data_IF_109050244900
#
_entry.id   IF_109050244900
#
_cell.length_a   1.000
_cell.length_b   1.000
_cell.length_c   1.000
_cell.angle_alpha   90.00
_cell.angle_beta   90.00
_cell.angle_gamma   90.00
#
_symmetry.space_group_name_H-M   'P 1'
#
loop_
_entity.id
_entity.type
_entity.pdbx_description
1 polymer ?
#
# COMPACT_ATOMS: atom_id res chain seq x y z
N UNK A 1 -25.66 7.83 0.92
CA UNK A 1 -25.05 6.35 0.52
C UNK A 1 -24.28 6.00 1.93
N UNK A 2 -24.56 4.75 1.77
CA UNK A 2 -24.08 3.91 3.35
C UNK A 2 -22.83 3.26 2.86
N UNK A 3 -21.78 3.16 4.46
CA UNK A 3 -20.69 2.73 3.98
C UNK A 3 -20.41 1.78 3.18
N UNK A 4 -21.21 0.30 3.31
CA UNK A 4 -20.95 -0.24 2.34
C UNK A 4 -20.89 -0.06 0.70
N UNK A 5 -21.95 0.26 0.16
CA UNK A 5 -21.70 0.87 -1.28
C UNK A 5 -20.55 2.11 -1.21
N UNK A 6 -20.14 2.65 -0.49
CA UNK A 6 -18.96 3.62 -0.62
C UNK A 6 -17.70 2.82 -0.61
N UNK A 7 -17.42 1.99 0.36
CA UNK A 7 -16.42 0.94 0.04
C UNK A 7 -16.42 -0.06 -1.66
N UNK A 8 -17.85 -0.29 -1.30
CA UNK A 8 -17.39 -1.35 -3.01
C UNK A 8 -17.19 -0.28 -4.29
N UNK A 9 -17.30 0.50 -4.32
CA UNK A 9 -17.53 2.08 -5.08
C UNK A 9 -16.00 2.58 -5.48
N UNK A 10 -15.72 2.33 -4.14
CA UNK A 10 -14.01 2.38 -4.14
C UNK A 10 -13.34 1.87 -4.77
N UNK A 11 -13.59 0.27 -4.15
CA UNK A 11 -12.92 -0.86 -4.70
C UNK A 11 -12.78 -0.81 -6.32
N UNK A 12 -13.66 -1.04 -6.37
CA UNK A 12 -14.00 -1.21 -8.08
C UNK A 12 -12.93 0.15 -9.03
N UNK A 13 -12.74 1.28 -8.40
CA UNK A 13 -12.44 2.69 -8.77
C UNK A 13 -11.03 2.11 -8.83
N UNK A 14 -10.23 1.48 -7.32
CA UNK A 14 -8.90 1.14 -7.48
C UNK A 14 -9.12 0.27 -8.64
N UNK A 15 -9.58 -0.88 -8.26
CA UNK A 15 -9.18 -2.09 -9.63
C UNK A 15 -9.23 -1.59 -10.63
N UNK A 16 -9.72 -0.64 -11.13
CA UNK A 16 -9.85 0.02 -12.45
C UNK A 16 -8.56 0.30 -13.10
N UNK A 17 -7.96 1.18 -12.12
CA UNK A 17 -6.51 2.13 -12.08
C UNK A 17 -5.61 1.39 -11.39
N UNK A 18 -5.33 0.57 -10.66
CA UNK A 18 -4.55 -0.76 -10.78
C UNK A 18 -4.36 -1.36 -12.25
N UNK A 19 -5.44 -1.98 -12.34
CA UNK A 19 -5.61 -2.37 -14.05
C UNK A 19 -4.81 -1.83 -15.36
N UNK A 20 -5.11 -0.20 -15.11
CA UNK A 20 -4.54 0.66 -16.13
C UNK A 20 -2.91 0.96 -15.96
N UNK A 21 -2.23 0.97 -14.89
CA UNK A 21 -1.31 1.24 -14.79
C UNK A 21 -0.15 0.02 -14.71
N UNK A 22 -0.90 -0.76 -14.11
CA UNK A 22 0.12 -2.43 -13.97
C UNK A 22 0.26 -2.99 -15.73
N UNK A 23 1.28 -3.09 -16.21
CA UNK A 23 1.82 -3.73 -17.36
C UNK A 23 1.47 -4.75 -17.68
N UNK A 24 1.21 -4.74 -19.42
CA UNK A 24 0.11 -6.26 -19.53
C UNK A 24 0.76 -7.19 -19.82
N UNK A 25 -0.07 -8.18 -19.20
CA UNK A 25 1.04 -9.68 -19.11
C UNK A 25 1.80 -10.49 -20.60
N UNK A 26 1.11 -9.52 -21.59
CA UNK A 26 1.47 -9.50 -23.09
C UNK A 26 3.32 -8.41 -23.38
N UNK A 27 3.46 -7.77 -22.72
CA UNK A 27 4.67 -6.90 -23.09
C UNK A 27 5.63 -7.56 -21.95
N UNK A 28 6.49 -7.76 -22.89
CA UNK A 28 7.91 -8.43 -22.26
C UNK A 28 8.68 -7.41 -20.87
N UNK A 29 9.04 -8.26 -19.71
CA UNK A 29 9.61 -9.38 -19.67
C UNK A 29 7.61 -9.86 -19.26
N UNK A 30 7.20 -10.89 -19.99
CA UNK A 30 6.09 -11.29 -19.89
C UNK A 30 5.32 -12.18 -18.46
N UNK A 31 6.49 -13.01 -18.16
CA UNK A 31 6.22 -13.91 -16.36
C UNK A 31 6.28 -12.56 -15.53
N UNK A 32 6.84 -11.29 -15.45
CA UNK A 32 7.28 -11.05 -14.42
C UNK A 32 5.73 -10.33 -14.31
N UNK A 33 5.45 -9.29 -15.38
CA UNK A 33 4.18 -8.88 -15.76
C UNK A 33 2.39 -9.82 -15.50
N UNK A 34 3.13 -10.96 -15.66
CA UNK A 34 2.16 -12.15 -15.13
C UNK A 34 2.16 -12.20 -13.56
N UNK A 35 3.36 -12.45 -13.12
CA UNK A 35 3.25 -12.66 -11.82
C UNK A 35 2.58 -11.70 -10.66
N UNK A 36 3.52 -10.07 -10.84
CA UNK A 36 2.64 -9.31 -10.29
C UNK A 36 1.47 -9.25 -10.69
N UNK A 37 0.51 -9.26 -11.63
CA UNK A 37 -0.67 -9.03 -12.22
C UNK A 37 -1.36 -9.91 -11.24
N UNK A 38 -0.78 -11.19 -11.05
CA UNK A 38 -1.38 -12.32 -10.78
C UNK A 38 -1.56 -12.08 -8.70
N UNK A 39 -1.62 -11.48 -7.75
CA UNK A 39 -0.90 -10.84 -6.78
C UNK A 39 -1.71 -9.79 -6.71
N UNK A 40 -1.45 -9.06 -7.85
CA UNK A 40 -2.13 -7.31 -7.62
C UNK A 40 -3.67 -7.48 -7.68
N UNK A 41 -4.08 -8.25 -8.31
CA UNK A 41 -5.15 -8.42 -9.13
C UNK A 41 -5.92 -9.58 -8.60
N UNK A 42 -5.54 -10.25 -7.26
CA UNK A 42 -6.35 -11.59 -6.68
C UNK A 42 -7.40 -11.28 -5.77
N UNK A 43 -7.48 -9.40 -6.03
CA UNK A 43 -9.31 -9.34 -4.97
C UNK A 43 -8.46 -8.50 -3.52
N UNK A 44 -9.14 -8.46 -3.16
CA UNK A 44 -9.21 -7.46 -1.44
C UNK A 44 -9.99 -6.36 -0.82
N UNK A 45 -10.06 -6.20 0.00
CA UNK A 45 -11.08 -5.01 0.46
C UNK A 45 -10.17 -3.26 -0.03
N UNK A 46 -9.09 -3.30 -0.41
CA UNK A 46 -8.07 -2.00 -0.85
C UNK A 46 -8.57 -0.95 0.34
N UNK A 47 -8.13 -1.33 1.59
CA UNK A 47 -8.34 -0.61 2.80
C UNK A 47 -7.94 0.69 2.33
N UNK A 48 -6.35 0.37 2.06
CA UNK A 48 -5.11 1.92 2.31
C UNK A 48 -5.73 2.77 0.85
N UNK A 49 -5.61 2.21 -0.16
CA UNK A 49 -6.61 3.11 -1.04
C UNK A 49 -7.87 3.66 -0.74
N UNK A 50 -8.44 2.95 -0.07
CA UNK A 50 -9.90 4.03 0.42
C UNK A 50 -9.47 4.43 1.10
N UNK A 51 -8.76 4.87 2.05
CA UNK A 51 -8.63 5.16 3.35
C UNK A 51 -7.79 7.13 2.74
N UNK A 52 -7.00 6.56 1.84
CA UNK A 52 -6.35 7.55 1.14
C UNK A 52 -7.51 8.83 0.69
N UNK A 53 -8.21 7.54 -0.30
CA UNK A 53 -9.58 9.12 -1.16
C UNK A 53 -10.42 9.17 -0.18
N UNK A 54 -10.96 8.71 0.95
CA UNK A 54 -11.71 9.23 1.94
C UNK A 54 -11.01 10.27 2.91
N UNK A 55 -9.81 10.19 3.15
CA UNK A 55 -9.16 11.56 3.87
C UNK A 55 -9.03 12.74 2.96
N UNK A 56 -8.26 12.41 1.44
CA UNK A 56 -8.68 13.62 0.90
C UNK A 56 -10.46 14.12 0.66
N UNK A 57 -11.56 13.34 0.78
CA UNK A 57 -12.43 13.48 0.40
C UNK A 57 -13.16 14.30 2.11
N UNK A 58 -12.78 13.76 3.15
CA UNK A 58 -13.21 14.79 4.65
C UNK A 58 -12.08 16.13 4.24
N UNK A 59 -11.59 16.02 3.59
CA UNK A 59 -11.00 17.69 3.63
C UNK A 59 -11.69 18.76 2.35
N UNK A 60 -13.55 18.14 1.23
CA UNK A 60 -13.79 18.86 0.51
C UNK A 60 -13.08 18.57 -0.88
N UNK A 61 -11.60 17.77 -1.00
CA UNK A 61 -10.93 17.50 -2.61
C UNK A 61 -10.82 16.18 -2.98
N UNK A 62 -10.93 16.43 -4.11
CA UNK A 62 -10.38 15.01 -5.12
C UNK A 62 -9.66 16.05 -5.85
N UNK A 63 -8.37 15.87 -5.97
CA UNK A 63 -7.49 16.50 -6.74
C UNK A 63 -7.40 14.95 -8.24
N UNK A 64 -6.94 15.50 -9.51
CA UNK A 64 -7.03 14.53 -10.31
C UNK A 64 -5.92 13.69 -10.06
N UNK A 65 -4.97 13.53 -9.78
CA UNK A 65 -4.14 12.93 -9.48
C UNK A 65 -4.04 11.76 -7.57
N UNK A 66 -5.21 11.82 -7.15
CA UNK A 66 -5.39 11.14 -5.79
C UNK A 66 -5.44 9.60 -6.44
N UNK A 67 -5.94 9.18 -7.45
CA UNK A 67 -6.01 7.78 -7.49
C UNK A 67 -4.62 7.17 -7.65
N UNK A 68 -3.88 8.15 -8.02
CA UNK A 68 -2.35 7.81 -8.04
C UNK A 68 -1.75 7.19 -6.76
N UNK A 69 -1.51 8.48 -6.28
CA UNK A 69 -1.45 8.48 -4.60
C UNK A 69 -2.20 7.14 -3.84
N UNK A 70 -3.20 6.79 -3.78
CA UNK A 70 -4.29 5.85 -3.36
C UNK A 70 -3.80 4.57 -3.82
N UNK A 71 -3.48 4.46 -5.00
CA UNK A 71 -2.76 3.03 -5.60
C UNK A 71 -1.58 2.35 -5.38
N UNK A 72 -0.62 3.98 -5.33
CA UNK A 72 0.73 3.43 -4.76
C UNK A 72 0.61 2.51 -3.35
N UNK A 73 -0.19 2.80 -2.37
CA UNK A 73 -0.22 2.19 -1.16
C UNK A 73 -0.51 0.85 -1.61
N UNK A 74 -1.69 0.45 -2.33
CA UNK A 74 -1.72 -1.00 -2.82
C UNK A 74 -0.84 -1.49 -3.36
N UNK A 75 -0.38 -0.97 -4.54
CA UNK A 75 1.26 -1.14 -4.24
C UNK A 75 2.47 -1.90 -3.86
N UNK A 76 2.55 -0.93 -2.45
CA UNK A 76 3.35 -1.34 -1.64
C UNK A 76 2.96 -2.41 -0.43
N UNK A 77 1.05 -2.63 -0.65
CA UNK A 77 0.95 -3.63 0.58
C UNK A 77 1.07 -4.83 -0.51
N UNK A 78 0.68 -4.72 -1.66
CA UNK A 78 0.67 -6.21 -2.84
C UNK A 78 2.09 -6.64 -2.64
N UNK A 79 3.19 -5.58 -2.82
CA UNK A 79 5.03 -6.44 -2.46
C UNK A 79 4.81 -7.01 -1.38
N UNK A 80 4.71 -6.45 -0.14
CA UNK A 80 5.00 -6.80 1.19
C UNK A 80 4.51 -8.30 1.48
N UNK A 81 3.23 -8.27 1.19
CA UNK A 81 2.33 -10.00 1.21
C UNK A 81 3.17 -10.98 0.16
N UNK A 82 3.77 -10.45 -1.19
CA UNK A 82 4.35 -11.20 -2.09
C UNK A 82 5.68 -11.80 -1.37
N UNK A 83 6.20 -11.11 -0.58
CA UNK A 83 7.51 -11.24 0.36
C UNK A 83 7.10 -12.64 1.56
N UNK A 84 6.50 -11.54 2.05
CA UNK A 84 5.71 -11.82 3.66
C UNK A 84 5.71 -13.81 3.13
N UNK A 85 4.75 -14.02 2.46
CA UNK A 85 4.42 -15.78 1.71
C UNK A 85 5.74 -16.52 1.61
N UNK A 86 6.91 -15.93 1.36
CA UNK A 86 7.86 -16.93 0.47
C UNK A 86 8.64 -17.51 2.02
N UNK A 87 9.05 -18.77 1.99
CA UNK A 87 9.52 -19.90 2.59
C UNK A 87 10.80 -19.12 3.84
N UNK A 88 11.43 -18.14 3.37
CA UNK A 88 12.23 -17.58 4.25
C UNK A 88 11.44 -16.45 5.47
N UNK A 89 10.21 -16.04 5.24
CA UNK A 89 9.15 -15.44 6.20
C UNK A 89 8.22 -16.26 6.31
N UNK A 90 6.98 -15.73 6.13
CA UNK A 90 5.71 -16.83 6.72
C UNK A 90 5.58 -18.41 6.17
N UNK A 91 6.11 -18.34 5.19
CA UNK A 91 6.14 -19.81 4.20
C UNK A 91 4.52 -19.91 4.00
N UNK A 92 3.80 -19.06 3.15
CA UNK A 92 2.37 -19.47 3.51
C UNK A 92 2.38 -20.47 1.77
N UNK A 93 1.95 -21.53 1.80
CA UNK A 93 1.13 -21.80 0.42
C UNK A 93 0.10 -21.62 0.17
N UNK A 94 -0.98 -20.68 0.75
CA UNK A 94 -2.29 -19.95 0.13
C UNK A 94 -2.41 -18.94 0.56
N UNK A 95 -2.68 -17.93 -0.09
CA UNK A 95 -3.59 -16.44 0.58
C UNK A 95 -5.38 -16.12 -0.36
N UNK A 96 -6.14 -16.13 0.55
CA UNK A 96 -7.06 -15.94 0.21
C UNK A 96 -7.91 -17.26 -0.64
N UNK A 97 -7.40 -18.38 -0.43
CA UNK A 97 -7.69 -19.12 -0.55
C UNK A 97 -7.55 -20.10 -2.09
N UNK A 98 -5.90 -19.23 -2.84
CA UNK A 98 -5.29 -19.26 -3.93
C UNK A 98 -3.69 -19.63 -3.42
N UNK A 99 -3.24 -20.70 -4.47
CA UNK A 99 -1.83 -20.60 -3.76
C UNK A 99 -0.77 -18.89 -3.82
N UNK A 100 -0.38 -18.97 -2.85
CA UNK A 100 1.03 -18.16 -3.27
C UNK A 100 1.73 -17.91 -4.54
N UNK A 101 2.11 -16.51 -4.87
CA UNK A 101 2.64 -16.11 -6.26
C UNK A 101 4.28 -17.47 -6.06
N UNK A 102 5.06 -16.92 -5.06
CA UNK A 102 6.12 -18.38 -5.25
C UNK A 102 5.42 -19.74 -5.31
N UNK A 103 5.00 -20.40 -5.30
CA UNK A 103 3.78 -21.18 -5.18
C UNK A 103 3.31 -21.49 -6.84
N UNK A 104 3.06 -20.38 -7.48
CA UNK A 104 3.12 -20.20 -8.86
C UNK A 104 3.94 -20.22 -10.01
N UNK A 105 5.00 -19.05 -9.71
CA UNK A 105 5.91 -18.61 -10.53
C UNK A 105 7.34 -18.88 -9.87
N UNK A 106 7.06 -19.55 -8.72
CA UNK A 106 8.82 -20.07 -8.19
C UNK A 106 9.49 -18.64 -7.32
N UNK A 107 10.26 -18.89 -6.13
CA UNK A 107 10.63 -17.52 -5.33
C UNK A 107 10.98 -16.85 -5.93
N UNK A 108 12.17 -17.19 -7.39
CA UNK A 108 12.93 -15.82 -8.09
C UNK A 108 11.71 -15.00 -8.32
N UNK A 109 10.39 -15.09 -9.23
CA UNK A 109 10.02 -14.33 -9.80
C UNK A 109 9.10 -14.03 -8.39
N UNK A 110 8.55 -14.10 -7.94
CA UNK A 110 8.00 -13.79 -6.39
C UNK A 110 9.02 -12.87 -6.33
N UNK A 111 10.11 -12.73 -5.78
CA UNK A 111 11.09 -11.85 -5.34
C UNK A 111 11.19 -10.53 -6.28
N UNK A 112 11.35 -11.06 -7.25
CA UNK A 112 11.35 -9.79 -8.69
C UNK A 112 9.86 -9.18 -8.92
N UNK A 113 8.53 -9.98 -8.42
CA UNK A 113 7.63 -9.13 -8.67
C UNK A 113 7.46 -8.34 -7.38
N UNK A 114 7.99 -8.54 -6.10
CA UNK A 114 7.61 -7.91 -5.32
C UNK A 114 8.56 -6.40 -5.00
N UNK A 115 9.67 -6.30 -6.01
CA UNK A 115 10.95 -5.31 -5.97
C UNK A 115 9.82 -4.38 -7.32
N UNK A 116 9.24 -5.28 -8.26
CA UNK A 116 8.81 -4.23 -9.37
C UNK A 116 7.47 -3.81 -8.68
N UNK A 117 6.91 -4.44 -7.63
CA UNK A 117 5.64 -3.34 -7.25
C UNK A 117 5.94 -2.35 -6.14
N UNK A 118 6.91 -2.39 -5.59
CA UNK A 118 7.88 -1.28 -4.77
C UNK A 118 8.08 0.04 -5.35
N UNK A 119 8.78 -1.17 -6.58
CA UNK A 119 9.38 0.34 -7.10
C UNK A 119 8.07 0.85 -8.60
N UNK A 120 7.28 0.35 -8.68
CA UNK A 120 6.30 1.21 -9.47
C UNK A 120 5.54 1.70 -8.33
N UNK A 121 5.53 1.29 -7.30
CA UNK A 121 4.37 2.22 -6.43
C UNK A 121 5.40 3.68 -6.40
N UNK A 122 6.35 4.27 -6.17
CA UNK A 122 7.28 4.80 -6.62
C UNK A 122 7.20 5.94 -7.80
N UNK A 123 7.37 4.62 -8.69
CA UNK A 123 7.04 5.80 -10.37
C UNK A 123 5.61 6.15 -10.43
N UNK A 124 4.16 5.72 -9.89
CA UNK A 124 3.03 6.56 -10.14
C UNK A 124 3.20 7.50 -9.63
N UNK A 125 3.68 7.45 -8.50
CA UNK A 125 3.73 9.03 -7.67
C UNK A 125 4.28 10.05 -7.88
N UNK A 126 5.39 9.39 -9.02
CA UNK A 126 6.36 10.43 -9.36
C UNK A 126 6.38 11.34 -11.17
N UNK A 127 5.20 10.17 -11.55
CA UNK A 127 5.12 10.67 -12.85
C UNK A 127 3.97 11.67 -13.17
N UNK A 128 4.38 12.29 -14.20
CA UNK A 128 3.47 14.19 -14.07
C UNK A 128 2.36 13.88 -14.74
N UNK A 129 2.06 12.47 -15.67
CA UNK A 129 0.94 12.96 -16.45
C UNK A 129 -0.15 11.72 -15.56
N UNK A 130 0.36 11.32 -14.03
CA UNK A 130 -0.35 10.56 -13.52
C UNK A 130 -1.10 11.70 -12.61
N UNK A 131 0.27 12.39 -11.66
CA UNK A 131 0.06 13.54 -11.18
C UNK A 131 -0.33 15.00 -11.22
N UNK A 132 -1.17 15.08 -12.28
CA UNK A 132 -1.68 16.16 -12.76
C UNK A 132 -2.44 17.04 -12.15
N UNK A 133 -2.23 18.34 -12.10
CA UNK A 133 -2.36 19.40 -10.64
C UNK A 133 -2.23 19.08 -9.59
N UNK A 134 -1.02 18.08 -9.32
CA UNK A 134 -0.10 18.21 -7.89
C UNK A 134 0.76 19.47 -8.08
N UNK A 135 1.36 19.80 -6.81
CA UNK A 135 1.90 20.75 -6.57
C UNK A 135 3.21 19.77 -6.54
N UNK A 136 4.75 20.31 -7.06
CA UNK A 136 5.71 19.80 -7.12
C UNK A 136 6.54 19.25 -5.51
N UNK A 137 6.07 20.43 -4.94
CA UNK A 137 6.15 20.50 -3.18
C UNK A 137 5.21 18.99 -2.50
N UNK A 138 4.36 19.23 -2.19
CA UNK A 138 3.55 18.30 -2.17
C UNK A 138 3.54 16.87 -2.99
N UNK A 139 3.75 17.04 -4.19
CA UNK A 139 4.61 15.56 -5.02
C UNK A 139 5.42 14.62 -3.81
N UNK A 140 6.75 15.60 -4.07
CA UNK A 140 8.02 15.41 -3.25
C UNK A 140 7.09 14.86 -1.42
N UNK A 141 6.75 15.85 -1.19
CA UNK A 141 6.15 14.94 0.28
C UNK A 141 5.67 13.82 0.24
N UNK A 142 4.53 13.47 -0.56
CA UNK A 142 4.12 12.17 -0.97
C UNK A 142 4.71 11.60 -1.07
N UNK A 143 5.72 11.28 -1.84
CA UNK A 143 6.88 10.26 -1.55
C UNK A 143 7.38 10.17 -0.70
N UNK A 144 7.76 11.46 -0.10
CA UNK A 144 8.66 11.16 1.42
C UNK A 144 7.73 10.27 2.13
N UNK A 145 6.38 10.57 2.42
CA UNK A 145 5.42 9.97 3.11
C UNK A 145 5.58 7.93 2.37
N UNK A 146 4.95 8.04 1.54
CA UNK A 146 5.04 6.74 1.05
C UNK A 146 6.60 6.02 1.21
N UNK A 147 7.88 6.50 1.04
CA UNK A 147 9.18 6.09 1.86
C UNK A 147 9.30 6.01 3.26
N UNK A 148 9.04 6.63 4.11
CA UNK A 148 8.45 6.56 5.05
C UNK A 148 8.07 5.39 6.25
N UNK A 149 6.39 5.35 5.30
CA UNK A 149 5.70 4.64 5.99
C UNK A 149 6.09 3.18 5.35
N UNK A 150 6.57 2.65 4.11
CA UNK A 150 7.12 1.48 3.70
C UNK A 150 8.53 0.85 3.59
N UNK A 151 9.14 1.94 5.05
CA UNK A 151 10.62 1.59 4.67
C UNK A 151 11.20 1.15 6.06
N UNK A 152 11.72 1.55 6.84
CA UNK A 152 13.04 0.62 7.55
C UNK A 152 12.60 0.91 8.72
N UNK A 153 11.82 2.38 8.87
CA UNK A 153 11.02 2.91 10.49
C UNK A 153 10.00 2.93 10.24
N UNK A 154 8.92 2.00 8.82
CA UNK A 154 7.64 1.74 9.00
C UNK A 154 7.78 0.45 9.05
N UNK A 155 6.98 -0.34 7.67
CA UNK A 155 6.44 -1.52 7.50
C UNK A 155 7.37 -2.53 7.60
N UNK A 156 8.56 -2.37 7.09
CA UNK A 156 9.99 -2.87 7.01
C UNK A 156 10.57 -3.05 8.50
N UNK A 157 10.56 -2.56 8.67
CA UNK A 157 10.90 -2.48 10.25
C UNK A 157 9.65 -3.19 11.20
N UNK A 158 9.06 -2.89 11.22
CA UNK A 158 7.92 -3.92 11.54
C UNK A 158 7.45 -5.08 11.33
N UNK A 159 8.18 -5.69 10.00
CA UNK A 159 8.18 -6.92 10.00
C UNK A 159 9.58 -7.67 10.34
N UNK A 160 10.66 -7.22 10.81
CA UNK A 160 11.69 -7.11 11.88
C UNK A 160 11.73 -7.39 12.81
N UNK A 161 10.63 -6.26 13.49
CA UNK A 161 10.33 -6.42 15.03
C UNK A 161 9.49 -7.95 14.99
N UNK A 162 8.33 -8.72 13.89
CA UNK A 162 7.89 -9.30 14.23
C UNK A 162 8.55 -10.77 14.25
N UNK A 163 9.28 -10.90 12.84
CA UNK A 163 10.10 -12.14 12.99
C UNK A 163 11.41 -12.47 13.96
N UNK A 164 11.90 -11.13 15.05
CA UNK A 164 12.47 -11.41 15.99
C UNK A 164 11.41 -11.84 17.17
N UNK A 165 9.85 -11.38 17.19
CA UNK A 165 9.35 -11.91 18.35
C UNK A 165 8.87 -13.17 18.49
N UNK A 166 8.92 -13.64 16.86
CA UNK A 166 8.53 -15.40 16.70
C UNK A 166 9.06 -16.59 17.76
N UNK A 167 8.09 -17.02 18.39
CA UNK A 167 8.62 -18.22 18.96
C UNK A 167 8.70 -17.50 20.35
N UNK A 168 8.33 -16.40 20.76
CA UNK A 168 8.57 -15.78 22.34
C UNK A 168 7.29 -15.26 23.12
N UNK A 169 7.93 -15.36 24.26
CA UNK A 169 6.31 -14.12 24.70
C UNK A 169 6.75 -13.38 24.96
N UNK A 170 6.01 -11.94 24.37
CA UNK A 170 6.12 -10.83 24.70
C UNK A 170 4.79 -10.26 25.32
N UNK A 171 5.72 -8.82 25.57
CA UNK A 171 4.62 -8.00 26.91
C UNK A 171 3.66 -6.97 25.46
N UNK A 172 2.53 -6.54 25.87
CA UNK A 172 1.74 -5.72 25.69
C UNK A 172 2.16 -4.67 24.58
N UNK A 173 3.32 -3.35 25.60
CA UNK A 173 3.58 -2.82 24.92
C UNK A 173 4.54 -3.03 23.66
N UNK A 174 5.36 -4.14 23.61
CA UNK A 174 6.51 -4.70 22.39
C UNK A 174 5.20 -5.41 21.52
N UNK A 175 3.69 -6.05 21.48
CA UNK A 175 2.69 -6.40 20.69
C UNK A 175 2.56 -4.97 19.93
N UNK A 176 2.09 -4.65 20.69
CA UNK A 176 1.71 -2.55 20.34
C UNK A 176 2.91 -2.02 19.48
N UNK A 177 4.07 -1.99 19.49
CA UNK A 177 5.15 -1.69 18.80
C UNK A 177 5.17 -2.34 17.67
N UNK A 178 5.28 -4.14 17.88
CA UNK A 178 5.01 -4.78 16.40
C UNK A 178 3.82 -3.98 15.34
N UNK A 179 2.66 -4.00 16.02
CA UNK A 179 1.83 -3.50 14.92
C UNK A 179 1.34 -2.09 15.01
N UNK A 180 1.85 -1.45 15.43
CA UNK A 180 2.17 0.15 15.05
C UNK A 180 3.10 0.18 13.59
N UNK A 181 3.73 -0.76 13.88
CA UNK A 181 5.09 -0.42 12.32
C UNK A 181 4.42 -1.54 11.51
N UNK A 182 4.34 -2.77 11.88
CA UNK A 182 4.20 -3.47 10.54
C UNK A 182 2.68 -2.89 9.40
N UNK A 183 1.69 -2.95 10.34
CA UNK A 183 0.62 -2.22 10.16
C UNK A 183 0.07 -0.94 9.77
N UNK A 184 -0.29 -0.15 10.83
CA UNK A 184 -0.33 1.21 11.16
C UNK A 184 0.66 2.08 10.81
N UNK A 185 1.67 1.61 10.33
CA UNK A 185 2.46 2.87 9.30
C UNK A 185 1.98 3.13 8.01
N UNK A 186 1.72 1.71 7.40
CA UNK A 186 1.25 2.07 6.22
C UNK A 186 -0.36 2.74 6.11
N UNK A 187 -0.98 2.59 7.47
CA UNK A 187 -2.15 2.94 7.63
C UNK A 187 -2.25 4.72 7.58
N UNK A 188 -1.09 5.08 8.15
CA UNK A 188 -1.20 6.26 8.84
C UNK A 188 -0.41 6.96 7.56
N UNK A 189 0.31 6.36 6.39
CA UNK A 189 0.67 7.02 5.53
C UNK A 189 -0.44 7.34 4.32
N UNK A 190 -1.32 5.81 4.47
CA UNK A 190 -2.92 5.92 3.74
C UNK A 190 -3.36 7.31 3.86
N UNK A 191 -3.78 7.54 5.00
CA UNK A 191 -4.66 8.73 5.00
C UNK A 191 -3.64 10.17 4.93
N UNK A 192 -2.21 10.31 5.89
CA UNK A 192 -1.24 11.40 5.41
C UNK A 192 -1.41 11.61 4.19
N UNK A 193 -1.20 10.85 3.16
CA UNK A 193 -0.81 11.08 1.74
C UNK A 193 -2.00 11.37 0.81
N UNK A 194 -2.91 10.89 1.36
CA UNK A 194 -4.24 11.55 0.88
C UNK A 194 -4.80 13.15 1.38
N UNK A 195 -4.52 13.36 2.89
CA UNK A 195 -4.59 14.81 3.41
C UNK A 195 -3.50 16.09 2.42
N UNK A 196 -2.63 15.36 2.19
CA UNK A 196 -1.03 16.32 1.45
C UNK A 196 -1.55 16.33 0.27
N UNK A 197 -2.24 15.32 -0.40
CA UNK A 197 -2.34 15.60 -2.14
C UNK A 197 -3.54 16.20 -2.43
N UNK A 198 -4.61 16.11 -1.05
CA UNK A 198 -6.16 17.40 -0.62
C UNK A 198 -5.46 19.20 -0.32
N UNK A 199 -3.97 18.93 0.23
CA UNK A 199 -3.47 20.19 0.25
C UNK A 199 -3.79 20.53 1.52
N UNK A 200 -4.13 20.03 2.81
CA UNK A 200 -4.30 20.18 4.09
C UNK A 200 -3.06 20.70 4.99
N UNK A 201 -3.93 22.01 5.94
CA UNK A 201 -2.74 22.61 6.00
C UNK A 201 -2.18 21.76 7.40
N UNK A 202 -1.32 21.98 8.52
CA UNK A 202 -0.78 21.28 9.71
C UNK A 202 -0.93 20.65 10.36
N UNK A 203 -2.74 21.44 10.73
CA UNK A 203 -3.36 20.88 11.75
C UNK A 203 -4.55 20.07 10.91
N UNK A 204 -4.90 20.09 9.99
CA UNK A 204 -6.05 19.10 9.50
C UNK A 204 -4.75 17.94 9.48
N UNK A 205 -3.30 17.97 9.12
CA UNK A 205 -2.40 16.96 8.66
C UNK A 205 -1.91 16.29 10.12
N UNK A 206 -1.81 16.76 11.29
CA UNK A 206 -2.13 16.25 12.61
C UNK A 206 -3.52 15.63 13.43
N UNK A 207 -4.40 16.31 12.84
CA UNK A 207 -5.97 15.32 13.16
C UNK A 207 -5.80 14.44 12.38
N UNK A 208 -6.11 14.51 11.27
CA UNK A 208 -5.70 12.94 10.27
C UNK A 208 -4.51 11.99 10.57
N UNK A 209 -3.64 12.46 11.01
CA UNK A 209 -2.92 11.76 11.84
C UNK A 209 -3.10 10.96 12.86
N UNK A 210 -3.38 11.82 13.92
CA UNK A 210 -4.33 11.06 14.96
C UNK A 210 -4.90 10.01 15.05
N UNK A 211 -6.16 10.21 13.68
CA UNK A 211 -7.21 9.01 13.61
C UNK A 211 -6.46 8.17 12.67
N UNK A 212 -5.24 8.08 11.82
CA UNK A 212 -5.00 7.20 10.99
C UNK A 212 -3.93 6.63 12.39
N UNK A 213 -3.38 6.83 13.47
CA UNK A 213 -2.58 6.13 14.45
C UNK A 213 -3.51 5.35 15.70
N UNK A 214 -4.75 5.94 15.53
CA UNK A 214 -5.68 5.19 16.20
C UNK A 214 -6.13 3.51 15.69
N UNK A 215 -6.55 3.99 14.78
CA UNK A 215 -7.17 2.64 13.70
C UNK A 215 -6.37 1.70 12.98
N UNK A 216 -4.61 2.25 13.46
CA UNK A 216 -3.75 1.23 12.86
C UNK A 216 -3.37 0.44 13.91
N UNK A 217 -3.52 0.43 15.33
CA UNK A 217 -3.65 -0.21 16.89
C UNK A 217 -4.66 -0.95 17.03
#
# INVERSE_FOLDING_TARGET
>A
MNIADYLERKRVDVDRFLDLVAPPSVTPPTTLHESLRYSLMAGGKRVRPILTIAAAEALDQTPPGLMAVACSLELIHTYSLIHDDLPAMDNDDFRRGKPTNHKVYGEAMAILAGDALLTMAFDIVSRPDLMKGCDPVRQVRIIQELAFGSGNMGMVGGQVFDIQAENKDIDLPTLQNIHKHKTGMLMRAAVRMGAIAAGANDRQLDDMTGYAEDIGL
#
